data_IF_170503578972
#
_entry.id   IF_170503578972
#
_cell.length_a   1.000
_cell.length_b   1.000
_cell.length_c   1.000
_cell.angle_alpha   90.00
_cell.angle_beta   90.00
_cell.angle_gamma   90.00
#
_symmetry.space_group_name_H-M   'P 1'
#
loop_
_entity.id
_entity.type
_entity.pdbx_description
1 polymer ?
#
# COMPACT_ATOMS: atom_id res chain seq x y z
N UNK A 1 -9.89 -8.81 -10.95
CA UNK A 1 -9.37 -8.66 -9.59
C UNK A 1 -10.56 -7.95 -8.28
N UNK A 2 -11.50 -8.51 -8.00
CA UNK A 2 -12.40 -7.82 -7.19
C UNK A 2 -11.82 -7.59 -5.81
N UNK A 3 -12.65 -7.16 -5.21
CA UNK A 3 -12.35 -7.06 -3.70
C UNK A 3 -13.02 -8.23 -3.07
N UNK A 4 -11.44 -8.75 -1.91
CA UNK A 4 -12.23 -9.70 -1.18
C UNK A 4 -13.27 -9.45 0.05
N UNK A 5 -13.51 -9.97 0.01
CA UNK A 5 -15.07 -10.13 1.71
C UNK A 5 -14.00 -10.34 2.73
N UNK A 6 -14.21 -8.97 3.50
CA UNK A 6 -13.64 -9.76 5.26
C UNK A 6 -15.29 -9.80 6.05
N UNK A 7 -15.52 -11.62 6.53
CA UNK A 7 -16.36 -11.70 7.61
C UNK A 7 -15.69 -11.89 9.00
N UNK A 8 -16.31 -11.02 9.97
CA UNK A 8 -15.78 -11.53 10.95
C UNK A 8 -14.36 -11.09 11.74
N UNK A 9 -13.64 -9.97 11.19
CA UNK A 9 -11.97 -9.67 11.13
C UNK A 9 -11.85 -10.52 10.40
N UNK A 10 -12.25 -11.51 9.54
CA UNK A 10 -11.47 -12.50 8.75
C UNK A 10 -11.78 -12.62 7.44
N UNK A 11 -10.42 -13.07 6.87
CA UNK A 11 -10.97 -13.40 5.05
C UNK A 11 -11.09 -15.24 5.19
N UNK A 12 -11.92 -15.46 4.99
CA UNK A 12 -12.32 -17.19 4.12
C UNK A 12 -10.89 -17.13 3.04
N UNK A 13 -10.66 -18.52 3.21
CA UNK A 13 -9.31 -19.28 2.10
C UNK A 13 -10.49 -19.65 1.13
N UNK A 14 -9.85 -18.89 -0.22
CA UNK A 14 -11.06 -19.34 -1.35
C UNK A 14 -10.41 -20.81 -1.45
N UNK A 15 -11.78 -21.60 -2.24
CA UNK A 15 -11.91 -22.37 -3.00
C UNK A 15 -10.82 -22.91 -4.48
N UNK A 16 -10.07 -22.18 -4.73
CA UNK A 16 -9.92 -22.11 -5.74
C UNK A 16 -8.24 -22.45 -5.66
N UNK A 17 -7.81 -22.95 -7.40
CA UNK A 17 -6.51 -23.51 -7.14
C UNK A 17 -5.28 -21.87 -6.69
N UNK A 18 -4.44 -21.88 -6.46
CA UNK A 18 -3.11 -20.83 -6.49
C UNK A 18 -3.94 -19.43 -5.93
N UNK A 19 -3.74 -18.00 -6.01
CA UNK A 19 -3.59 -17.42 -4.95
C UNK A 19 -4.86 -16.87 -4.68
N UNK A 20 -6.47 -17.88 -5.98
CA UNK A 20 -7.80 -17.15 -5.93
C UNK A 20 -8.50 -16.07 -6.65
N UNK A 21 -7.47 -15.50 -7.00
CA UNK A 21 -7.43 -13.90 -7.64
C UNK A 21 -6.94 -14.02 -9.00
N UNK A 22 -7.99 -13.16 -10.08
CA UNK A 22 -7.60 -12.63 -11.39
C UNK A 22 -6.92 -11.24 -11.50
N UNK A 23 -5.93 -11.08 -12.40
CA UNK A 23 -5.14 -9.68 -12.49
C UNK A 23 -6.59 -8.69 -13.52
N UNK A 24 -7.00 -7.06 -12.67
CA UNK A 24 -7.69 -6.64 -13.61
C UNK A 24 -6.53 -5.50 -14.15
N UNK A 25 -6.61 -5.29 -15.44
CA UNK A 25 -5.37 -4.69 -16.39
C UNK A 25 -6.07 -3.75 -16.19
N UNK A 26 -7.05 -3.29 -16.15
CA UNK A 26 -7.31 -1.68 -16.50
C UNK A 26 -7.29 -1.19 -14.89
N UNK A 27 -7.01 -1.95 -14.38
CA UNK A 27 -7.11 -1.31 -12.24
C UNK A 27 -5.33 -1.11 -12.38
N UNK A 28 -4.61 -2.33 -13.31
CA UNK A 28 -3.13 -2.47 -13.07
C UNK A 28 -2.62 -0.64 -14.00
N UNK A 29 -3.33 -0.80 -14.86
CA UNK A 29 -3.00 0.43 -16.05
C UNK A 29 -3.27 1.42 -15.51
N UNK A 30 -4.51 2.01 -14.78
CA UNK A 30 -4.62 2.95 -13.69
C UNK A 30 -3.20 2.92 -12.60
N UNK A 31 -2.99 2.40 -11.95
CA UNK A 31 -2.16 2.40 -10.61
C UNK A 31 -0.91 2.55 -11.41
N UNK A 32 -0.61 2.51 -12.52
CA UNK A 32 0.72 1.98 -13.46
C UNK A 32 0.97 3.94 -13.48
N UNK A 33 -0.11 4.85 -14.28
CA UNK A 33 -0.64 5.94 -14.52
C UNK A 33 -0.27 7.16 -13.38
N UNK A 34 -0.71 6.20 -12.20
CA UNK A 34 -0.48 6.98 -11.03
C UNK A 34 0.65 6.89 -10.72
N UNK A 35 1.62 5.86 -10.43
CA UNK A 35 2.76 5.70 -9.62
C UNK A 35 4.08 6.24 -10.74
N UNK A 36 3.53 6.61 -12.52
CA UNK A 36 4.44 7.68 -13.15
C UNK A 36 4.25 8.98 -12.76
N UNK A 37 2.91 9.65 -12.19
CA UNK A 37 2.98 10.72 -11.97
C UNK A 37 3.56 11.51 -10.61
N UNK A 38 3.74 10.39 -9.96
CA UNK A 38 3.73 10.77 -8.39
C UNK A 38 5.40 10.61 -8.73
N UNK A 39 6.05 11.58 -7.40
CA UNK A 39 7.61 11.97 -7.08
C UNK A 39 7.90 10.25 -6.33
N UNK A 40 7.01 9.45 -5.90
CA UNK A 40 7.61 8.47 -4.32
C UNK A 40 7.84 7.92 -5.08
N UNK A 41 9.65 6.70 -4.89
CA UNK A 41 9.51 5.61 -5.23
C UNK A 41 10.84 4.52 -4.63
N UNK A 42 10.73 5.13 -3.37
CA UNK A 42 10.67 4.54 -1.87
C UNK A 42 9.26 4.86 -1.17
N UNK A 43 9.50 4.07 0.28
CA UNK A 43 8.75 4.44 1.30
C UNK A 43 9.38 5.50 2.18
N UNK A 44 9.42 6.30 2.47
CA UNK A 44 10.27 7.48 3.24
C UNK A 44 9.12 8.07 4.16
N UNK A 45 8.63 7.54 5.13
CA UNK A 45 8.20 8.43 6.28
C UNK A 45 9.02 9.40 7.18
N UNK A 46 9.90 9.02 7.18
CA UNK A 46 10.63 10.34 7.88
C UNK A 46 10.67 11.86 7.03
N UNK A 47 11.03 12.16 5.58
CA UNK A 47 11.00 12.82 4.86
C UNK A 47 9.50 13.74 4.78
N UNK A 48 8.38 12.82 4.79
CA UNK A 48 6.87 12.89 4.84
C UNK A 48 6.92 13.70 6.29
N UNK A 49 7.33 12.97 7.47
CA UNK A 49 6.96 13.56 8.46
C UNK A 49 7.87 15.25 8.96
N UNK A 50 9.54 14.70 8.00
CA UNK A 50 9.92 16.44 7.97
C UNK A 50 9.45 17.65 7.70
N UNK A 51 8.73 17.14 6.36
CA UNK A 51 8.05 18.05 5.29
C UNK A 51 6.59 18.42 5.78
N UNK A 52 5.91 18.15 6.51
CA UNK A 52 4.57 18.00 6.92
C UNK A 52 4.54 18.20 8.26
N UNK A 53 5.12 17.81 9.41
CA UNK A 53 5.30 18.15 10.70
C UNK A 53 5.98 18.96 11.40
N UNK A 54 7.45 18.64 11.44
CA UNK A 54 8.76 18.98 12.22
C UNK A 54 9.80 18.76 11.54
N UNK A 55 10.33 19.86 11.35
CA UNK A 55 11.87 19.81 9.90
C UNK A 55 12.86 19.27 10.25
N UNK A 56 12.91 18.60 11.65
CA UNK A 56 14.06 18.05 12.59
C UNK A 56 13.10 16.72 12.92
N UNK A 57 12.07 16.56 12.29
CA UNK A 57 11.83 15.18 12.40
C UNK A 57 12.77 13.67 12.21
N UNK A 58 12.72 12.98 13.02
CA UNK A 58 13.78 11.73 13.11
C UNK A 58 12.75 10.24 13.51
N UNK A 59 13.36 9.19 13.06
CA UNK A 59 12.89 7.75 13.12
C UNK A 59 13.83 7.57 14.07
N UNK A 60 13.82 8.07 15.39
CA UNK A 60 14.69 7.26 16.50
C UNK A 60 14.44 5.99 16.96
N UNK A 61 14.40 4.97 17.38
CA UNK A 61 14.38 3.66 18.03
C UNK A 61 15.50 3.06 19.13
N UNK A 62 15.50 2.53 20.11
CA UNK A 62 13.92 2.89 20.91
C UNK A 62 13.63 4.47 21.01
N UNK A 63 12.39 4.72 21.20
CA UNK A 63 11.91 5.85 21.41
C UNK A 63 10.52 5.85 23.15
N UNK A 64 11.57 5.23 23.84
CA UNK A 64 10.69 4.63 25.20
C UNK A 64 11.79 4.96 26.10
#
# INVERSE_FOLDING_TARGET
GGRIKFVNGSVRIPDKPGLGVELDYDRLARGKQIYDRLPYRKRDDEAEMREHVDPNWKRVLPRW
#
